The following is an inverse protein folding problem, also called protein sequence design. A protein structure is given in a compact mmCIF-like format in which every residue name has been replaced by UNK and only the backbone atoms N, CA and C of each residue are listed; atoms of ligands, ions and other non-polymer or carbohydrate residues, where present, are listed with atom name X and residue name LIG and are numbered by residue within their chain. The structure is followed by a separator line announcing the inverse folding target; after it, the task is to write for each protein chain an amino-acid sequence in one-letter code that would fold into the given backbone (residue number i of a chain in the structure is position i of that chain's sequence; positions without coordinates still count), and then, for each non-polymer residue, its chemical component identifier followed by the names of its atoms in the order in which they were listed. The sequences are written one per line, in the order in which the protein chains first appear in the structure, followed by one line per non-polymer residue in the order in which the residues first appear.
data_IF_717780008409
#
_entry.id   IF_717780008409
#
_cell.length_a   1.000
_cell.length_b   1.000
_cell.length_c   1.000
_cell.angle_alpha   90.00
_cell.angle_beta   90.00
_cell.angle_gamma   90.00
#
_symmetry.space_group_name_H-M   'P 1'
#
loop_
_entity.id
_entity.type
_entity.pdbx_description
1 polymer ?
#
# COMPACT_ATOMS: atom_id res chain seq x y z
N UNK A 1 44.36 -22.89 5.40
CA UNK A 1 43.23 -24.47 4.91
C UNK A 1 42.81 -23.97 4.07
N UNK A 2 42.93 -24.07 2.69
CA UNK A 2 42.41 -23.85 1.46
C UNK A 2 41.61 -25.03 1.12
N UNK A 3 40.14 -25.44 1.51
CA UNK A 3 39.39 -26.34 0.79
C UNK A 3 39.20 -25.74 -0.45
N UNK A 4 39.73 -26.72 -1.77
CA UNK A 4 39.80 -26.48 -3.19
C UNK A 4 38.20 -27.44 -3.09
N UNK A 5 37.08 -26.64 -3.40
CA UNK A 5 35.70 -27.03 -4.17
C UNK A 5 36.18 -27.32 -5.88
N UNK A 6 36.05 -28.75 -6.45
CA UNK A 6 36.36 -29.57 -7.31
C UNK A 6 34.64 -29.09 -8.30
N UNK A 7 34.47 -28.53 -9.07
CA UNK A 7 33.02 -28.21 -10.34
C UNK A 7 33.18 -29.70 -10.48
N UNK A 8 31.93 -29.95 -10.66
CA UNK A 8 31.94 -31.15 -11.41
C UNK A 8 32.14 -30.64 -12.86
N UNK A 9 32.64 -31.97 -13.67
CA UNK A 9 32.97 -31.65 -15.34
C UNK A 9 31.37 -31.45 -16.22
N UNK A 10 30.55 -30.68 -16.41
CA UNK A 10 29.82 -30.82 -17.18
C UNK A 10 30.28 -32.20 -18.45
N UNK A 11 30.09 -32.95 -18.51
CA UNK A 11 30.22 -34.27 -19.70
C UNK A 11 29.37 -33.65 -20.80
N UNK A 12 29.51 -33.40 -22.05
CA UNK A 12 28.57 -32.59 -23.10
C UNK A 12 27.89 -34.02 -23.44
N UNK A 13 26.95 -33.95 -24.42
CA UNK A 13 25.65 -34.87 -24.57
C UNK A 13 26.81 -35.86 -25.81
N UNK A 14 27.62 -35.33 -26.76
CA UNK A 14 28.60 -35.96 -27.35
C UNK A 14 29.52 -36.86 -26.88
N UNK A 15 30.31 -36.91 -25.30
CA UNK A 15 30.89 -37.83 -24.36
C UNK A 15 30.30 -38.85 -23.83
N UNK A 16 28.92 -38.52 -23.40
CA UNK A 16 27.90 -39.73 -23.60
C UNK A 16 28.12 -40.80 -24.38
N UNK A 17 27.63 -40.29 -25.77
CA UNK A 17 27.05 -41.06 -27.06
C UNK A 17 28.38 -41.80 -27.15
N UNK A 18 29.53 -41.44 -26.93
CA UNK A 18 31.41 -42.12 -26.93
C UNK A 18 30.96 -43.67 -25.68
N UNK A 19 30.47 -43.47 -24.85
CA UNK A 19 30.08 -44.37 -23.89
C UNK A 19 29.48 -45.93 -24.30
N UNK A 20 28.64 -45.17 -25.08
CA UNK A 20 27.73 -46.38 -25.74
C UNK A 20 28.62 -47.35 -26.65
N UNK A 21 29.42 -48.99 -26.08
CA UNK A 21 29.67 -49.78 -27.26
C UNK A 21 28.38 -50.24 -27.90
N UNK A 22 28.80 -50.41 -29.21
CA UNK A 22 27.93 -50.75 -30.50
C UNK A 22 27.54 -52.20 -30.32
N UNK A 23 26.41 -52.61 -29.28
CA UNK A 23 25.66 -53.63 -28.93
C UNK A 23 26.29 -54.76 -30.54
N UNK A 24 27.21 -55.98 -30.43
CA UNK A 24 27.31 -56.80 -31.43
C UNK A 24 25.88 -56.94 -31.92
N UNK A 25 25.92 -57.27 -33.09
CA UNK A 25 24.40 -57.66 -34.08
C UNK A 25 24.39 -59.42 -33.75
N UNK A 26 23.41 -59.89 -32.99
CA UNK A 26 23.25 -61.58 -32.79
C UNK A 26 23.48 -61.94 -33.99
N UNK A 27 23.98 -62.85 -34.45
CA UNK A 27 24.11 -63.70 -35.79
C UNK A 27 22.40 -63.34 -36.43
N UNK A 28 22.68 -63.53 -37.78
CA UNK A 28 21.64 -63.30 -38.31
C UNK A 28 20.87 -64.73 -38.95
N UNK A 29 19.83 -65.10 -38.36
CA UNK A 29 19.26 -65.70 -38.67
C UNK A 29 17.97 -66.13 -38.06
N UNK A 30 16.93 -64.72 -37.95
CA UNK A 30 15.72 -64.71 -38.18
C UNK A 30 15.56 -63.21 -38.86
N UNK A 31 14.81 -63.35 -39.38
CA UNK A 31 14.18 -62.02 -40.63
C UNK A 31 13.95 -61.98 -39.59
N UNK A 32 13.57 -60.49 -39.36
CA UNK A 32 12.50 -59.50 -38.32
C UNK A 32 11.41 -59.82 -38.93
N UNK A 33 10.15 -59.96 -38.49
CA UNK A 33 9.09 -59.84 -39.08
C UNK A 33 8.80 -58.23 -39.24
N UNK A 34 8.60 -58.50 -40.96
CA UNK A 34 9.09 -56.58 -41.30
C UNK A 34 7.42 -55.76 -41.22
N UNK A 35 6.76 -56.64 -40.86
CA UNK A 35 5.51 -56.10 -40.24
C UNK A 35 5.72 -55.62 -39.00
N UNK A 36 6.24 -56.53 -37.92
CA UNK A 36 6.48 -56.04 -36.56
C UNK A 36 7.30 -54.66 -36.64
N UNK A 37 8.45 -54.27 -37.68
CA UNK A 37 9.06 -53.39 -37.70
C UNK A 37 8.71 -52.12 -37.90
N UNK A 38 7.27 -52.28 -39.11
CA UNK A 38 6.94 -51.60 -39.75
C UNK A 38 5.86 -50.65 -38.52
N UNK A 39 5.12 -51.72 -37.97
CA UNK A 39 4.50 -51.27 -36.82
C UNK A 39 4.74 -50.71 -35.73
N UNK A 40 6.05 -51.32 -35.23
CA UNK A 40 7.01 -50.33 -34.16
C UNK A 40 7.35 -48.67 -34.85
N UNK A 41 7.88 -48.63 -35.74
CA UNK A 41 8.02 -47.56 -36.89
C UNK A 41 6.97 -46.61 -36.79
N UNK A 42 6.13 -47.16 -37.17
CA UNK A 42 4.37 -46.28 -36.80
C UNK A 42 4.33 -45.52 -35.90
N UNK A 43 4.09 -46.74 -35.08
CA UNK A 43 3.65 -46.64 -33.07
C UNK A 43 4.43 -45.24 -32.85
N UNK A 44 6.30 -45.35 -33.40
CA UNK A 44 7.24 -44.56 -32.94
C UNK A 44 6.65 -43.05 -33.11
N UNK A 45 6.77 -43.16 -35.19
CA UNK A 45 6.28 -41.54 -35.47
C UNK A 45 4.84 -41.11 -34.79
N UNK A 46 4.63 -41.68 -34.60
CA UNK A 46 3.30 -41.09 -33.58
C UNK A 46 3.46 -40.67 -32.55
N UNK A 47 4.07 -41.09 -31.48
CA UNK A 47 4.39 -40.54 -30.40
C UNK A 47 5.24 -39.74 -30.22
N UNK A 48 6.38 -39.30 -31.25
CA UNK A 48 6.96 -38.37 -31.71
C UNK A 48 6.76 -37.28 -32.26
N UNK A 49 5.39 -37.18 -32.78
CA UNK A 49 4.38 -36.47 -33.28
C UNK A 49 3.74 -35.54 -32.16
N UNK A 50 2.85 -36.68 -31.51
CA UNK A 50 2.05 -36.21 -30.18
C UNK A 50 3.06 -35.57 -29.24
N UNK A 51 4.35 -35.93 -28.80
CA UNK A 51 5.18 -35.32 -27.76
C UNK A 51 5.98 -33.88 -28.35
N UNK A 52 5.96 -33.83 -29.55
CA UNK A 52 6.26 -32.66 -30.13
C UNK A 52 5.28 -31.56 -29.83
N UNK A 53 3.88 -31.50 -30.65
CA UNK A 53 2.49 -31.09 -30.04
C UNK A 53 2.63 -30.67 -28.85
N UNK A 54 2.77 -31.79 -28.09
CA UNK A 54 2.25 -31.50 -26.43
C UNK A 54 3.53 -30.06 -25.71
N UNK A 55 4.79 -30.41 -26.45
CA UNK A 55 6.16 -29.67 -26.26
C UNK A 55 5.74 -28.04 -26.70
N UNK A 56 5.25 -28.24 -27.65
CA UNK A 56 4.74 -26.77 -28.95
C UNK A 56 3.65 -26.24 -27.81
N UNK A 57 2.62 -26.68 -27.50
CA UNK A 57 1.49 -26.54 -26.57
C UNK A 57 1.89 -25.82 -25.59
N UNK A 58 3.13 -26.66 -25.07
CA UNK A 58 3.48 -26.00 -23.38
C UNK A 58 4.15 -24.86 -23.37
N UNK A 59 4.96 -24.83 -24.42
CA UNK A 59 5.86 -23.44 -24.78
C UNK A 59 4.69 -22.08 -25.00
N UNK A 60 3.43 -22.18 -26.18
CA UNK A 60 2.63 -21.29 -25.75
C UNK A 60 1.96 -21.17 -24.51
N UNK A 61 2.00 -22.04 -23.82
CA UNK A 61 1.04 -21.73 -22.22
C UNK A 61 1.80 -20.88 -21.72
N UNK A 62 3.40 -21.29 -21.60
CA UNK A 62 4.55 -20.58 -20.71
C UNK A 62 4.36 -19.48 -20.77
N UNK A 63 4.53 -18.80 -22.55
CA UNK A 63 4.46 -17.57 -22.74
C UNK A 63 2.91 -16.48 -22.65
N UNK A 64 1.86 -17.49 -22.39
CA UNK A 64 1.09 -16.60 -22.51
C UNK A 64 0.70 -16.29 -20.53
N UNK A 65 1.25 -17.37 -19.97
CA UNK A 65 1.37 -17.35 -18.58
C UNK A 65 2.45 -15.97 -18.58
N UNK A 66 3.20 -15.70 -18.74
CA UNK A 66 4.33 -14.73 -18.60
C UNK A 66 4.28 -13.67 -19.03
N UNK A 67 3.31 -13.93 -20.49
CA UNK A 67 2.42 -12.18 -20.71
C UNK A 67 1.30 -11.79 -19.81
N UNK A 68 0.79 -12.74 -19.32
CA UNK A 68 -0.08 -12.76 -18.13
C UNK A 68 0.59 -12.19 -16.53
N UNK A 69 1.49 -12.50 -16.33
CA UNK A 69 1.94 -12.10 -14.95
C UNK A 69 2.68 -10.95 -15.41
N UNK A 70 3.48 -10.41 -16.36
CA UNK A 70 3.85 -9.52 -16.74
C UNK A 70 2.94 -8.13 -16.44
N UNK A 71 1.85 -8.41 -17.52
CA UNK A 71 0.65 -7.17 -17.29
C UNK A 71 -0.08 -7.21 -15.79
N UNK A 72 0.07 -8.26 -15.42
CA UNK A 72 -0.16 -7.93 -13.75
C UNK A 72 0.82 -7.51 -13.37
N UNK A 73 1.92 -7.35 -12.92
CA UNK A 73 2.97 -7.11 -12.18
C UNK A 73 2.45 -5.21 -12.35
N UNK A 74 2.59 -4.97 -14.37
CA UNK A 74 2.18 -3.68 -14.46
C UNK A 74 1.31 -2.64 -13.92
N UNK A 75 0.07 -3.35 -13.90
CA UNK A 75 -1.35 -3.19 -13.50
C UNK A 75 -1.20 -3.15 -11.84
N UNK A 76 -0.32 -4.10 -11.08
CA UNK A 76 -0.18 -3.90 -9.69
C UNK A 76 0.82 -2.42 -9.12
N UNK A 77 1.96 -2.28 -10.15
CA UNK A 77 2.53 -1.12 -9.91
C UNK A 77 1.97 0.53 -10.36
N UNK A 78 1.41 0.27 -11.38
CA UNK A 78 0.42 1.24 -11.54
C UNK A 78 -0.71 1.91 -10.13
N UNK A 79 -1.13 0.62 -10.32
CA UNK A 79 -2.00 1.00 -8.77
C UNK A 79 -1.02 1.46 -7.47
N UNK A 80 -0.06 1.09 -7.41
CA UNK A 80 0.77 1.55 -5.94
C UNK A 80 1.06 3.37 -6.52
N UNK A 81 1.04 3.22 -7.66
CA UNK A 81 1.68 4.74 -8.36
C UNK A 81 0.12 5.56 -8.23
N UNK A 82 -0.74 5.37 -8.24
CA UNK A 82 -1.73 5.79 -8.43
C UNK A 82 -2.21 6.12 -6.68
N UNK A 83 -2.29 5.85 -6.07
CA UNK A 83 -2.25 5.12 -4.56
C UNK A 83 -1.76 6.13 -3.89
N UNK A 84 -0.34 6.02 -4.34
CA UNK A 84 0.89 6.93 -3.60
C UNK A 84 0.07 8.70 -4.20
N UNK A 85 -0.24 8.69 -5.26
CA UNK A 85 -0.58 10.31 -5.66
C UNK A 85 -1.64 10.42 -4.69
N UNK A 86 -2.39 9.71 -4.67
CA UNK A 86 -3.93 9.82 -3.81
C UNK A 86 -3.80 10.16 -2.52
N UNK A 87 -2.57 9.97 -1.99
CA UNK A 87 -2.02 9.51 -0.61
C UNK A 87 -1.50 11.13 -0.17
N UNK A 88 -0.61 11.41 -0.79
CA UNK A 88 -0.09 12.94 -1.38
C UNK A 88 -1.04 14.01 -1.39
N UNK A 89 -1.64 13.47 -2.45
CA UNK A 89 -3.04 14.74 -2.45
C UNK A 89 -4.35 15.06 -1.00
N UNK A 90 -4.30 13.49 -0.16
CA UNK A 90 -5.26 13.96 1.10
C UNK A 90 -4.27 14.83 1.48
N UNK A 91 -2.89 14.30 1.80
CA UNK A 91 -2.48 14.91 2.78
C UNK A 91 -2.20 16.39 2.53
N UNK A 92 -2.41 16.95 1.29
CA UNK A 92 -2.31 18.13 1.02
C UNK A 92 -3.19 19.16 1.33
N UNK A 93 -4.85 18.19 0.96
CA UNK A 93 -6.07 18.53 1.21
C UNK A 93 -5.75 18.74 3.00
N UNK A 94 -5.94 17.91 3.74
CA UNK A 94 -5.64 17.74 4.96
C UNK A 94 -5.11 18.96 5.34
N UNK A 95 -4.09 19.57 5.18
CA UNK A 95 -2.78 20.90 5.55
C UNK A 95 -3.69 22.11 4.57
N UNK A 96 -4.06 21.80 3.62
CA UNK A 96 -4.79 22.93 3.58
C UNK A 96 -6.44 23.46 4.45
N UNK A 97 -6.95 22.32 4.85
CA UNK A 97 -8.28 22.38 5.61
C UNK A 97 -7.58 22.89 7.03
N UNK A 98 -6.85 22.28 7.22
CA UNK A 98 -6.18 23.03 8.58
C UNK A 98 -5.38 24.42 8.51
N UNK A 99 -5.04 25.18 7.64
CA UNK A 99 -4.81 26.22 7.47
C UNK A 99 -5.77 27.37 7.07
N UNK A 100 -6.70 26.98 6.59
CA UNK A 100 -8.01 27.58 6.41
C UNK A 100 -8.95 27.48 7.72
N UNK A 101 -8.54 26.64 8.31
CA UNK A 101 -9.34 26.43 9.94
C UNK A 101 -8.95 27.75 11.00
N UNK A 102 -7.56 27.64 10.42
CA UNK A 102 -6.12 28.72 11.52
C UNK A 102 -6.82 30.01 10.94
N UNK A 103 -7.27 30.73 10.16
CA UNK A 103 -7.22 31.47 8.97
C UNK A 103 -8.42 31.86 9.79
N UNK A 104 -9.21 31.44 9.69
CA UNK A 104 -10.89 31.78 10.17
C UNK A 104 -10.83 32.21 12.31
N UNK A 105 -9.60 31.09 12.51
CA UNK A 105 -9.97 31.14 13.96
C UNK A 105 -9.05 32.09 14.37
N UNK A 106 -8.28 32.71 13.72
CA UNK A 106 -7.40 33.92 13.97
C UNK A 106 -8.34 34.94 13.68
N UNK A 107 -8.87 35.12 11.81
CA UNK A 107 -10.02 36.35 12.10
C UNK A 107 -11.44 36.41 13.21
N UNK A 108 -12.16 35.45 13.92
CA UNK A 108 -12.32 35.55 14.68
C UNK A 108 -11.93 36.02 16.09
N UNK A 109 -10.89 35.56 16.63
CA UNK A 109 -10.22 36.37 17.86
C UNK A 109 -9.69 37.58 17.50
N UNK A 110 -9.44 37.84 16.00
CA UNK A 110 -8.92 39.53 15.93
C UNK A 110 -10.45 40.43 15.88
N UNK A 111 -11.57 40.14 15.04
CA UNK A 111 -12.90 40.28 15.47
C UNK A 111 -13.34 40.58 16.89
N UNK A 112 -13.41 39.74 18.03
CA UNK A 112 -13.60 39.92 19.10
C UNK A 112 -13.00 41.14 19.90
N UNK A 113 -11.81 40.95 19.57
CA UNK A 113 -10.63 42.55 20.24
C UNK A 113 -10.70 43.34 19.06
N UNK A 114 -12.21 43.70 18.19
CA UNK A 114 -12.26 44.71 17.68
C UNK A 114 -13.38 46.10 18.26
N UNK A 115 -13.34 47.28 18.94
CA UNK A 115 -14.44 47.92 19.27
C UNK A 115 -15.66 48.08 18.50
N UNK A 116 -15.31 47.93 17.16
CA UNK A 116 -16.89 47.65 15.89
C UNK A 116 -17.40 46.64 16.11
N UNK A 117 -18.99 46.51 16.95
CA UNK A 117 -20.04 45.53 17.01
C UNK A 117 -20.42 44.95 15.71
N UNK A 118 -20.09 45.90 14.20
CA UNK A 118 -20.52 45.38 13.11
C UNK A 118 -19.54 43.98 12.66
N UNK A 119 -18.32 44.36 12.88
CA UNK A 119 -17.20 43.97 12.38
C UNK A 119 -17.57 42.07 13.44
N UNK A 120 -17.67 42.10 14.88
CA UNK A 120 -17.94 41.16 15.33
C UNK A 120 -18.74 40.31 15.33
N UNK A 121 -20.32 41.19 14.91
CA UNK A 121 -21.16 40.20 14.51
C UNK A 121 -21.36 39.58 13.01
N UNK A 122 -20.48 40.35 11.99
CA UNK A 122 -20.11 39.85 10.86
C UNK A 122 -19.16 38.64 10.85
N UNK A 123 -18.16 38.27 11.30
CA UNK A 123 -17.40 37.33 11.92
C UNK A 123 -17.84 36.13 12.52
N UNK A 124 -19.40 36.59 13.86
CA UNK A 124 -19.54 35.34 14.40
C UNK A 124 -20.54 34.90 13.28
N UNK A 125 -21.25 35.08 12.58
CA UNK A 125 -21.73 34.79 11.46
C UNK A 125 -21.51 34.04 10.54
N UNK A 126 -20.13 34.49 9.76
CA UNK A 126 -19.31 33.67 8.71
C UNK A 126 -18.46 32.93 9.49
N UNK A 127 -18.32 32.58 10.89
CA UNK A 127 -17.61 31.20 11.65
C UNK A 127 -18.66 30.45 11.64
N UNK A 128 -19.92 30.79 12.37
CA UNK A 128 -21.25 30.07 12.06
C UNK A 128 -21.41 29.22 11.25
N UNK A 129 -21.50 29.43 9.88
CA UNK A 129 -21.74 29.49 8.73
C UNK A 129 -20.23 28.42 8.01
N UNK A 130 -19.61 28.47 8.90
CA UNK A 130 -18.21 27.86 8.26
C UNK A 130 -18.27 26.73 9.09
N UNK A 131 -18.18 26.74 9.88
CA UNK A 131 -18.66 25.52 10.92
C UNK A 131 -19.69 24.63 10.14
N UNK A 132 -20.73 25.19 10.16
CA UNK A 132 -21.82 24.14 9.20
C UNK A 132 -21.81 23.52 8.63
N UNK A 133 -20.73 24.20 7.20
CA UNK A 133 -20.18 23.39 6.47
C UNK A 133 -18.92 22.72 6.49
N UNK A 134 -18.11 22.63 7.49
CA UNK A 134 -17.03 21.91 7.84
C UNK A 134 -18.12 20.56 8.58
N UNK A 135 -18.60 20.89 9.34
CA UNK A 135 -19.34 20.07 9.41
C UNK A 135 -20.11 18.48 8.87
N UNK A 136 -20.94 19.32 7.22
CA UNK A 136 -21.13 18.39 6.18
C UNK A 136 -19.89 17.66 5.98
N UNK A 137 -18.76 17.84 5.67
CA UNK A 137 -17.59 17.37 5.14
C UNK A 137 -16.63 16.73 5.76
N UNK A 138 -17.45 16.56 7.08
CA UNK A 138 -17.15 15.21 8.24
C UNK A 138 -16.26 15.90 9.19
N UNK A 139 -15.89 17.39 9.32
CA UNK A 139 -14.65 17.72 9.73
C UNK A 139 -15.31 18.45 11.22
N UNK A 140 -15.01 18.15 12.36
CA UNK A 140 -15.62 17.92 13.45
C UNK A 140 -14.10 18.85 14.74
N UNK A 141 -14.46 19.95 15.66
CA UNK A 141 -13.32 19.89 16.14
C UNK A 141 -13.40 19.30 17.32
N UNK A 142 -12.27 18.77 18.05
CA UNK A 142 -12.16 18.10 19.14
C UNK A 142 -12.83 18.81 20.52
N UNK A 143 -13.91 18.10 20.93
CA UNK A 143 -14.37 19.00 22.41
C UNK A 143 -12.63 18.92 23.60
N UNK A 144 -12.42 20.08 23.95
CA UNK A 144 -11.33 20.27 24.99
C UNK A 144 -11.49 21.05 26.11
N UNK A 145 -12.35 22.09 26.67
CA UNK A 145 -12.17 22.80 27.25
C UNK A 145 -12.90 22.24 28.62
N UNK A 146 -12.63 21.89 28.97
CA UNK A 146 -13.52 21.18 30.82
C UNK A 146 -13.35 20.03 31.00
N UNK A 147 -12.88 19.03 29.69
CA UNK A 147 -12.74 18.11 29.59
C UNK A 147 -11.74 17.25 30.13
N UNK A 148 -11.56 15.90 30.39
CA UNK A 148 -10.02 15.24 30.80
C UNK A 148 -9.20 14.75 29.68
N UNK A 149 -7.95 15.32 29.91
CA UNK A 149 -6.94 15.57 28.65
C UNK A 149 -6.97 13.43 28.67
N UNK A 150 -7.33 13.62 27.21
CA UNK A 150 -7.12 12.09 26.08
C UNK A 150 -6.14 12.07 25.32
N UNK A 151 -5.00 11.57 25.80
CA UNK A 151 -3.58 11.05 24.86
C UNK A 151 -3.97 10.91 23.26
N UNK A 152 -5.01 10.44 22.56
CA UNK A 152 -5.37 10.38 21.47
C UNK A 152 -5.87 11.54 20.68
N UNK A 153 -6.84 12.19 21.46
CA UNK A 153 -7.55 13.80 20.71
C UNK A 153 -6.66 15.15 21.57
N UNK A 154 -5.82 15.04 22.52
CA UNK A 154 -5.25 16.39 22.90
C UNK A 154 -3.46 15.97 23.60
N UNK A 155 -3.11 17.49 23.24
CA UNK A 155 -1.61 17.12 23.74
C UNK A 155 -1.19 18.43 24.32
N UNK A 156 -1.22 18.12 25.60
CA UNK A 156 -0.38 18.83 26.87
C UNK A 156 0.58 19.65 26.81
N UNK A 157 0.20 20.67 26.39
CA UNK A 157 1.40 21.51 26.33
C UNK A 157 2.13 22.03 27.52
N UNK A 158 1.10 22.49 28.82
CA UNK A 158 1.52 23.08 29.86
C UNK A 158 0.66 22.58 31.07
N UNK A 159 0.53 22.71 32.40
CA UNK A 159 0.02 22.58 33.52
C UNK A 159 -0.13 23.90 34.27
N UNK A 160 -1.38 24.52 34.72
CA UNK A 160 -0.85 25.82 35.36
C UNK A 160 -1.84 25.11 37.27
N UNK A 161 -1.98 25.94 38.05
CA UNK A 161 -2.34 25.86 38.74
C UNK A 161 -4.19 25.47 39.36
N UNK A 162 -4.57 24.73 39.68
CA UNK A 162 -5.82 24.63 39.24
C UNK A 162 -6.67 26.02 40.56
N UNK A 163 -7.19 27.10 40.18
CA UNK A 163 -8.14 27.65 40.50
C UNK A 163 -9.13 27.36 41.63
N UNK A 164 -10.22 26.50 40.96
CA UNK A 164 -11.04 25.88 41.74
C UNK A 164 -10.84 23.98 42.04
N UNK A 165 -11.16 23.83 42.83
CA UNK A 165 -10.70 22.28 43.10
C UNK A 165 -11.60 21.09 41.79
N UNK A 166 -12.65 21.76 41.64
CA UNK A 166 -13.76 20.97 40.28
C UNK A 166 -12.80 21.20 38.80
N UNK A 167 -11.78 21.86 38.85
CA UNK A 167 -10.56 21.93 37.20
C UNK A 167 -9.55 21.19 37.49
N UNK A 168 -9.10 20.65 39.07
CA UNK A 168 -8.38 19.56 38.73
C UNK A 168 -8.22 18.32 37.64
N UNK A 169 -7.15 18.22 37.44
CA UNK A 169 -6.89 17.50 35.95
C UNK A 169 -7.74 17.74 34.80
N UNK A 170 -8.33 18.67 34.51
CA UNK A 170 -9.00 19.22 33.45
C UNK A 170 -8.36 20.27 32.68
N UNK A 171 -8.85 20.43 31.45
CA UNK A 171 -8.32 21.05 30.07
C UNK A 171 -8.72 22.79 30.66
N UNK A 172 -7.86 23.58 31.02
CA UNK A 172 -8.75 24.80 31.56
C UNK A 172 -8.32 25.70 30.25
N UNK A 173 -7.47 25.63 29.43
CA UNK A 173 -6.95 26.75 28.32
C UNK A 173 -6.96 25.70 27.00
N UNK A 174 -7.34 25.87 25.93
CA UNK A 174 -7.19 25.64 24.74
C UNK A 174 -6.42 26.53 23.81
N UNK A 175 -4.67 26.07 23.84
CA UNK A 175 -3.80 26.89 23.20
C UNK A 175 -4.28 27.25 21.48
N UNK A 176 -4.48 25.87 20.99
CA UNK A 176 -4.97 25.27 19.31
C UNK A 176 -6.12 24.55 19.29
N UNK A 177 -7.06 25.01 18.71
CA UNK A 177 -8.13 23.86 18.38
C UNK A 177 -7.83 22.31 17.99
N UNK A 178 -8.07 21.44 17.97
CA UNK A 178 -8.05 20.02 17.39
C UNK A 178 -9.03 19.78 16.51
N UNK A 179 -8.95 18.93 15.45
CA UNK A 179 -9.90 18.29 14.47
C UNK A 179 -9.82 16.85 14.30
N UNK A 180 -10.94 17.02 14.00
CA UNK A 180 -10.69 15.15 13.21
C UNK A 180 -11.71 15.29 11.82
N UNK A 181 -11.63 14.37 11.07
CA UNK A 181 -12.07 14.25 9.78
C UNK A 181 -12.63 12.95 9.36
N UNK A 182 -14.17 12.68 9.16
CA UNK A 182 -14.37 11.40 9.39
C UNK A 182 -14.24 10.60 10.58
N UNK A 183 -13.91 10.94 11.70
CA UNK A 183 -13.45 10.38 13.27
C UNK A 183 -11.65 10.30 12.64
N UNK A 184 -11.19 10.27 11.59
CA UNK A 184 -9.76 10.18 11.92
C UNK A 184 -9.42 11.84 12.33
N UNK A 185 -7.54 11.54 13.18
CA UNK A 185 -7.57 12.96 14.08
C UNK A 185 -6.58 13.74 12.86
N UNK A 186 -7.09 15.00 12.58
CA UNK A 186 -6.48 15.53 11.75
C UNK A 186 -4.86 16.25 12.73
N UNK A 187 -5.60 16.80 13.41
CA UNK A 187 -4.76 17.38 14.41
C UNK A 187 -5.20 17.46 16.04
N UNK A 188 -4.59 17.21 16.86
CA UNK A 188 -4.49 17.17 18.42
C UNK A 188 -4.62 18.47 19.03
N UNK A 189 -6.09 18.80 19.59
CA UNK A 189 -5.68 19.97 20.13
C UNK A 189 -4.77 20.31 21.68
N UNK A 190 -4.28 21.35 21.21
CA UNK A 190 -2.72 21.85 22.01
C UNK A 190 -3.69 22.78 23.25
N UNK A 191 -3.47 21.79 24.41
CA UNK A 191 -4.24 22.41 25.76
C UNK A 191 -3.19 22.71 26.97
N UNK A 192 -3.93 23.19 27.86
CA UNK A 192 -3.20 23.36 29.34
C UNK A 192 -4.32 22.99 29.93
N UNK A 193 -3.38 22.04 31.15
CA UNK A 193 -4.48 21.82 32.29
C UNK A 193 -3.88 21.46 33.39
N UNK A 194 -5.30 21.97 34.33
CA UNK A 194 -5.15 22.47 35.92
C UNK A 194 -4.68 21.19 36.65
N UNK A 195 -3.27 20.97 37.48
CA UNK A 195 -3.27 20.57 38.35
C UNK A 195 -3.73 20.46 39.48
#
# INVERSE_FOLDING_TARGET
MASTSSDPVSETPEDRLKQFEPVSRPDAASTPDTAFADQFLKVFRQMAKAQFRTQQKAGLSARKVEEHLNARSDLLDNLKSERAQLEDRNEQLQRFILEVVDLITGFETTAENSENSEMRSAAATMTKALQQNMQKIGLQEIPALGEEPDGIYHFVLDTTEAEEARERDRIVEVVQPGYTLYGDVLRKANVIVAK
#
